data_IF_885056632841
#
_entry.id   IF_885056632841
#
_cell.length_a   1.000
_cell.length_b   1.000
_cell.length_c   1.000
_cell.angle_alpha   90.00
_cell.angle_beta   90.00
_cell.angle_gamma   90.00
#
_symmetry.space_group_name_H-M   'P 1'
#
loop_
_entity.id
_entity.type
_entity.pdbx_description
1 polymer ?
#
# COMPACT_ATOMS: atom_id res chain seq x y z
N UNK A 1 4.20 62.76 -11.34
CA UNK A 1 5.48 61.95 -11.34
C UNK A 1 5.46 62.35 -10.47
N UNK A 2 6.02 60.56 -10.23
CA UNK A 2 6.29 60.04 -9.40
C UNK A 2 7.84 60.36 -8.76
N UNK A 3 8.34 61.17 -8.21
CA UNK A 3 9.86 61.67 -7.84
C UNK A 3 10.14 60.40 -6.46
N UNK A 4 11.09 59.86 -7.20
CA UNK A 4 11.94 58.57 -6.27
C UNK A 4 13.23 59.28 -5.90
N UNK A 5 13.69 59.42 -4.47
CA UNK A 5 14.90 60.09 -3.85
C UNK A 5 16.02 58.88 -5.01
N UNK A 6 17.36 59.59 -5.08
CA UNK A 6 18.56 58.76 -5.35
C UNK A 6 18.54 57.53 -4.51
N UNK A 7 18.63 58.04 -3.44
CA UNK A 7 18.40 56.43 -2.50
C UNK A 7 17.58 55.73 -2.52
N UNK A 8 16.33 56.08 -2.48
CA UNK A 8 15.08 54.78 -2.97
C UNK A 8 15.21 54.10 -4.10
N UNK A 9 15.90 54.62 -5.08
CA UNK A 9 16.21 54.05 -6.31
C UNK A 9 17.15 53.16 -6.32
N UNK A 10 18.43 53.78 -5.80
CA UNK A 10 19.37 52.76 -5.37
C UNK A 10 19.24 51.35 -4.42
N UNK A 11 18.35 51.50 -3.39
CA UNK A 11 17.65 50.23 -2.49
C UNK A 11 17.05 49.41 -3.72
N UNK A 12 16.06 49.87 -4.43
CA UNK A 12 15.55 48.92 -5.43
C UNK A 12 16.22 48.34 -6.39
N UNK A 13 16.77 48.80 -7.06
CA UNK A 13 18.00 47.94 -7.90
C UNK A 13 19.03 46.99 -7.01
N UNK A 14 19.12 47.59 -5.95
CA UNK A 14 20.10 46.38 -5.17
C UNK A 14 19.23 45.29 -4.53
N UNK A 15 18.08 45.64 -4.51
CA UNK A 15 17.28 44.37 -4.49
C UNK A 15 16.79 43.70 -5.68
N UNK A 16 17.40 44.24 -6.88
CA UNK A 16 16.65 43.49 -7.92
C UNK A 16 18.05 42.45 -8.56
N UNK A 17 19.05 42.85 -7.66
CA UNK A 17 20.18 42.74 -8.16
C UNK A 17 20.26 41.02 -7.22
N UNK A 18 19.82 41.45 -6.00
CA UNK A 18 20.23 40.48 -5.19
C UNK A 18 19.08 39.10 -5.60
N UNK A 19 17.85 39.53 -5.45
CA UNK A 19 16.87 38.74 -6.23
C UNK A 19 17.13 37.90 -7.34
N UNK A 20 17.80 38.44 -8.13
CA UNK A 20 18.40 38.14 -9.59
C UNK A 20 19.49 37.44 -9.27
N UNK A 21 20.35 37.40 -8.48
CA UNK A 21 21.66 36.32 -8.39
C UNK A 21 21.08 35.08 -7.27
N UNK A 22 19.88 35.06 -6.65
CA UNK A 22 19.57 33.96 -6.27
C UNK A 22 18.80 33.09 -6.94
N UNK A 23 18.18 33.97 -8.11
CA UNK A 23 17.48 32.72 -9.29
C UNK A 23 18.36 32.41 -9.84
N UNK A 24 19.23 32.98 -10.27
CA UNK A 24 20.45 32.33 -11.11
C UNK A 24 21.25 31.44 -10.40
N UNK A 25 21.42 30.79 -9.07
CA UNK A 25 22.01 30.02 -8.35
C UNK A 25 20.87 28.44 -8.91
N UNK A 26 19.68 28.76 -8.56
CA UNK A 26 18.79 27.33 -9.55
C UNK A 26 19.44 26.81 -10.70
N UNK A 27 19.99 27.90 -11.60
CA UNK A 27 20.36 27.30 -12.76
C UNK A 27 21.92 26.77 -12.98
N UNK A 28 22.76 26.99 -11.94
CA UNK A 28 23.97 26.37 -11.58
C UNK A 28 24.06 25.47 -10.61
N UNK A 29 24.50 24.06 -11.09
CA UNK A 29 24.78 23.02 -10.33
C UNK A 29 26.07 23.34 -9.27
N UNK A 30 25.47 24.42 -8.16
CA UNK A 30 26.50 24.66 -7.17
C UNK A 30 26.75 23.11 -6.08
N UNK A 31 28.06 22.26 -6.26
CA UNK A 31 28.39 21.66 -5.41
C UNK A 31 28.50 21.94 -4.35
N UNK A 32 28.31 21.84 -2.84
CA UNK A 32 28.87 21.60 -1.67
C UNK A 32 28.58 23.38 -0.76
N UNK A 33 27.07 24.25 -1.38
CA UNK A 33 27.16 25.27 0.14
C UNK A 33 26.04 24.81 0.89
N UNK A 34 26.05 24.78 1.83
CA UNK A 34 24.90 24.33 3.19
C UNK A 34 23.61 24.90 3.20
N UNK A 35 23.88 26.38 2.92
CA UNK A 35 22.95 27.92 2.71
C UNK A 35 22.30 27.94 1.13
N UNK A 36 22.85 27.46 -0.13
CA UNK A 36 22.32 27.32 -1.35
C UNK A 36 22.33 26.03 -2.08
N UNK A 37 22.40 25.13 -1.01
CA UNK A 37 21.84 23.82 -1.86
C UNK A 37 20.34 23.45 -1.85
N UNK A 38 19.75 24.29 -1.32
CA UNK A 38 18.42 24.42 -1.08
C UNK A 38 17.30 24.37 -2.64
N UNK A 39 17.55 24.35 -3.83
CA UNK A 39 16.56 24.12 -5.07
C UNK A 39 15.96 24.00 -4.58
N UNK A 40 14.76 24.72 -5.73
CA UNK A 40 13.67 24.53 -6.12
C UNK A 40 12.97 23.07 -6.49
N UNK A 41 12.17 22.06 -5.63
CA UNK A 41 11.76 21.37 -6.91
C UNK A 41 10.77 21.46 -7.45
N UNK A 42 11.33 21.60 -8.91
CA UNK A 42 10.23 22.11 -9.74
C UNK A 42 9.37 20.42 -10.14
N UNK A 43 8.10 21.08 -10.04
CA UNK A 43 7.31 19.78 -10.46
C UNK A 43 7.42 19.45 -11.96
N UNK A 44 7.16 17.82 -12.10
CA UNK A 44 7.49 17.04 -13.46
C UNK A 44 6.88 18.16 -14.32
N UNK A 45 5.35 18.72 -14.39
CA UNK A 45 5.22 19.41 -15.45
C UNK A 45 5.92 20.71 -16.07
N UNK A 46 7.26 20.92 -15.09
CA UNK A 46 7.79 22.41 -14.94
C UNK A 46 9.40 21.81 -15.87
N UNK A 47 9.32 20.74 -15.34
CA UNK A 47 11.04 20.29 -16.10
C UNK A 47 10.55 19.57 -17.24
N UNK A 48 9.13 19.53 -17.93
CA UNK A 48 9.52 18.54 -19.03
C UNK A 48 9.03 17.45 -19.11
N UNK A 49 8.90 16.64 -18.17
CA UNK A 49 9.24 15.01 -17.71
C UNK A 49 8.16 14.44 -17.79
N UNK A 50 7.88 13.07 -18.26
CA UNK A 50 6.91 12.14 -18.69
C UNK A 50 6.61 11.39 -17.43
N UNK A 51 5.48 11.52 -17.33
CA UNK A 51 5.15 10.32 -16.03
C UNK A 51 4.38 9.06 -16.16
N UNK A 52 4.89 7.65 -16.09
CA UNK A 52 3.93 6.89 -16.48
C UNK A 52 3.24 6.46 -15.66
N UNK A 53 1.73 6.35 -15.64
CA UNK A 53 0.79 5.98 -14.64
C UNK A 53 0.41 4.25 -14.94
N UNK A 54 1.22 3.72 -14.26
CA UNK A 54 1.10 1.96 -14.29
C UNK A 54 -0.42 1.76 -13.31
N UNK A 55 -0.98 1.37 -13.73
CA UNK A 55 -2.15 0.21 -13.00
C UNK A 55 -1.49 -0.94 -13.21
N UNK A 56 -1.83 -1.62 -11.79
CA UNK A 56 -1.68 -2.76 -11.53
C UNK A 56 -3.05 -3.75 -11.46
N UNK A 57 -3.54 -4.59 -12.65
CA UNK A 57 -4.71 -5.51 -12.19
C UNK A 57 -4.27 -6.37 -10.87
N UNK A 58 -5.03 -6.23 -9.53
CA UNK A 58 -4.44 -7.03 -8.51
C UNK A 58 -5.46 -8.25 -8.82
N UNK A 59 -6.50 -8.78 -9.60
CA UNK A 59 -7.09 -9.88 -10.03
C UNK A 59 -6.11 -11.07 -9.92
N UNK A 60 -5.24 -11.29 -10.97
CA UNK A 60 -4.10 -12.54 -10.74
C UNK A 60 -3.53 -12.85 -9.59
N UNK A 61 -3.04 -11.42 -9.33
CA UNK A 61 -2.36 -12.16 -7.56
C UNK A 61 -3.33 -12.27 -6.91
N UNK A 62 -4.26 -12.03 -6.48
CA UNK A 62 -5.31 -11.85 -5.62
C UNK A 62 -6.05 -14.41 -5.67
N UNK A 63 -6.00 -14.02 -7.36
CA UNK A 63 -6.20 -15.33 -7.41
C UNK A 63 -4.81 -16.39 -7.08
N UNK A 64 -4.05 -16.00 -7.43
CA UNK A 64 -2.55 -17.20 -7.61
C UNK A 64 -2.57 -17.00 -5.62
N UNK A 65 -2.42 -15.98 -4.94
CA UNK A 65 -2.60 -16.33 -3.21
C UNK A 65 -3.20 -16.57 -2.94
N UNK A 66 -4.64 -16.90 -3.12
CA UNK A 66 -5.75 -17.73 -2.62
C UNK A 66 -5.52 -19.08 -2.52
N UNK A 67 -5.13 -19.48 -4.41
CA UNK A 67 -4.43 -20.75 -4.43
C UNK A 67 -3.52 -21.47 -3.55
N UNK A 68 -2.65 -20.47 -3.02
CA UNK A 68 -1.33 -20.76 -1.98
C UNK A 68 -2.06 -20.77 -0.65
N UNK A 69 -3.31 -20.12 -0.59
CA UNK A 69 -4.20 -20.24 0.96
C UNK A 69 -4.87 -21.67 1.09
N UNK A 70 -5.61 -22.13 0.08
CA UNK A 70 -6.59 -23.30 -0.53
C UNK A 70 -5.27 -24.11 0.19
N UNK A 71 -4.03 -24.53 -0.37
CA UNK A 71 -3.21 -25.28 -0.12
C UNK A 71 -2.77 -25.64 1.33
N UNK A 72 -2.49 -24.03 2.04
CA UNK A 72 -2.11 -24.24 3.29
C UNK A 72 -3.25 -24.71 4.35
N UNK A 73 -4.43 -24.53 3.59
CA UNK A 73 -5.75 -24.38 4.39
C UNK A 73 -6.26 -25.89 4.74
N UNK A 74 -5.79 -26.90 3.68
CA UNK A 74 -5.58 -28.14 3.70
C UNK A 74 -4.85 -28.96 4.24
N UNK A 75 -3.53 -28.13 4.30
CA UNK A 75 -2.79 -28.59 5.34
C UNK A 75 -3.05 -28.31 6.98
N UNK A 76 -3.21 -27.30 7.33
CA UNK A 76 -3.56 -26.80 8.66
C UNK A 76 -4.90 -27.03 8.80
N UNK A 77 -5.57 -28.10 8.35
CA UNK A 77 -7.15 -28.81 8.72
C UNK A 77 -6.53 -29.64 9.21
N UNK A 78 -5.89 -30.80 7.88
CA UNK A 78 -5.51 -32.09 8.51
C UNK A 78 -4.69 -31.96 9.60
N UNK A 79 -3.90 -31.15 10.17
CA UNK A 79 -2.71 -31.32 11.27
C UNK A 79 -4.00 -30.75 12.39
N UNK A 80 -4.99 -30.29 12.50
CA UNK A 80 -5.70 -29.52 13.43
C UNK A 80 -7.09 -30.76 13.39
N UNK A 81 -7.15 -32.05 12.52
CA UNK A 81 -7.96 -32.77 12.53
C UNK A 81 -9.05 -32.13 12.26
N UNK A 82 -9.76 -31.43 12.12
CA UNK A 82 -10.98 -30.77 11.34
C UNK A 82 -11.27 -31.51 9.99
N UNK A 83 -12.48 -32.25 10.53
CA UNK A 83 -13.04 -33.07 9.16
C UNK A 83 -13.80 -31.85 8.26
N UNK A 84 -13.27 -31.95 6.78
CA UNK A 84 -14.02 -30.64 6.01
C UNK A 84 -14.31 -31.60 4.14
N UNK A 85 -15.22 -30.57 3.69
CA UNK A 85 -15.31 -31.98 2.45
C UNK A 85 -15.80 -30.37 1.51
N UNK A 86 -15.70 -30.52 -0.07
CA UNK A 86 -16.32 -29.97 -1.42
C UNK A 86 -15.12 -28.50 -0.90
N UNK A 87 -13.72 -28.41 -0.46
CA UNK A 87 -13.05 -27.24 -0.46
C UNK A 87 -12.83 -26.50 -1.85
N UNK A 88 -13.43 -25.71 -2.76
CA UNK A 88 -13.18 -24.87 -3.82
C UNK A 88 -12.93 -23.63 -3.61
N UNK A 89 -11.90 -23.14 -4.75
CA UNK A 89 -11.95 -21.65 -4.55
C UNK A 89 -12.72 -21.14 -5.96
N UNK A 90 -14.26 -20.05 -5.45
CA UNK A 90 -15.04 -19.92 -5.75
C UNK A 90 -15.25 -18.66 -5.88
N UNK A 91 -15.20 -17.58 -7.16
CA UNK A 91 -15.27 -15.94 -7.24
C UNK A 91 -14.34 -15.18 -5.81
N UNK A 92 -13.11 -15.52 -6.01
CA UNK A 92 -12.32 -15.15 -4.89
C UNK A 92 -12.55 -15.20 -3.69
N UNK A 93 -13.26 -16.56 -2.96
CA UNK A 93 -13.49 -17.09 -2.57
C UNK A 93 -12.98 -18.56 -1.79
N UNK A 94 -12.53 -18.50 -0.46
CA UNK A 94 -12.83 -19.89 -0.22
C UNK A 94 -14.35 -20.71 0.46
N UNK A 95 -14.42 -21.71 -0.47
CA UNK A 95 -15.39 -22.31 0.60
C UNK A 95 -15.32 -23.83 0.71
N UNK A 96 -15.81 -24.62 2.05
CA UNK A 96 -15.86 -25.79 2.07
C UNK A 96 -17.02 -25.85 3.00
N UNK A 97 -17.13 -27.28 2.94
CA UNK A 97 -18.25 -27.55 4.78
C UNK A 97 -17.33 -28.09 5.96
N UNK A 98 -17.53 -27.67 6.83
CA UNK A 98 -17.40 -28.28 7.81
C UNK A 98 -18.19 -29.59 7.97
N UNK A 99 -17.88 -30.98 8.96
CA UNK A 99 -18.55 -32.09 8.90
C UNK A 99 -18.64 -32.20 10.17
N UNK A 100 -17.31 -31.49 10.83
CA UNK A 100 -17.86 -31.20 12.82
C UNK A 100 -16.98 -30.41 13.25
N UNK A 101 -17.03 -29.92 14.24
CA UNK A 101 -16.50 -28.93 15.10
C UNK A 101 -16.13 -27.58 14.37
N UNK A 102 -17.62 -27.08 14.13
CA UNK A 102 -17.54 -25.59 13.84
C UNK A 102 -16.82 -25.07 14.66
N UNK A 103 -17.46 -24.76 16.22
CA UNK A 103 -16.52 -24.30 17.24
C UNK A 103 -14.96 -24.02 17.21
N UNK A 104 -14.41 -25.06 17.03
CA UNK A 104 -13.59 -25.37 17.13
C UNK A 104 -12.18 -24.71 15.83
N UNK A 105 -12.98 -24.70 14.68
CA UNK A 105 -12.63 -24.27 13.90
C UNK A 105 -12.60 -22.45 14.17
N UNK A 106 -13.71 -21.77 14.04
CA UNK A 106 -13.48 -20.32 14.30
C UNK A 106 -12.48 -19.80 15.37
N UNK A 107 -12.46 -21.07 16.18
CA UNK A 107 -11.43 -20.62 17.54
C UNK A 107 -10.20 -20.57 17.08
N UNK A 108 -8.83 -21.60 16.15
CA UNK A 108 -8.50 -21.70 15.68
C UNK A 108 -8.07 -20.69 14.35
N UNK A 109 -9.26 -20.41 13.59
CA UNK A 109 -9.00 -19.69 12.37
C UNK A 109 -8.73 -18.23 12.80
N UNK A 110 -9.13 -17.61 14.28
CA UNK A 110 -9.50 -16.29 14.90
C UNK A 110 -8.33 -15.84 16.07
N UNK A 111 -7.25 -17.25 15.84
CA UNK A 111 -6.46 -17.02 16.36
C UNK A 111 -5.49 -16.44 16.12
N UNK A 112 -4.68 -15.46 17.09
CA UNK A 112 -3.60 -14.05 16.74
C UNK A 112 -2.35 -14.51 15.95
N UNK A 113 -2.13 -15.99 16.20
CA UNK A 113 -0.94 -16.44 16.14
C UNK A 113 -1.14 -17.47 14.69
N UNK A 114 -2.07 -17.62 14.48
CA UNK A 114 -2.67 -18.24 13.07
C UNK A 114 -1.97 -18.23 12.01
N UNK A 115 -1.10 -18.81 10.93
CA UNK A 115 -0.38 -18.59 10.13
C UNK A 115 -1.01 -19.25 9.02
N UNK A 116 -2.55 -19.15 8.97
CA UNK A 116 -3.58 -19.12 7.40
C UNK A 116 -3.94 -17.63 7.90
N UNK A 117 -4.52 -17.02 8.85
CA UNK A 117 -5.08 -15.91 8.79
C UNK A 117 -4.26 -14.96 9.75
N UNK A 118 -3.36 -14.10 8.86
CA UNK A 118 -2.68 -13.17 9.86
C UNK A 118 -3.69 -12.23 10.67
N UNK A 119 -2.73 -12.00 11.47
CA UNK A 119 -3.55 -10.55 12.05
C UNK A 119 -2.95 -9.40 12.20
N UNK A 120 -2.98 -8.44 11.72
CA UNK A 120 -2.21 -7.45 11.48
C UNK A 120 -2.67 -6.14 12.72
N UNK A 121 -1.97 -6.04 13.60
CA UNK A 121 -1.84 -5.07 14.61
C UNK A 121 -2.22 -3.49 14.17
N UNK A 122 -1.38 -3.68 13.48
CA UNK A 122 -1.74 -1.86 12.29
C UNK A 122 -3.19 -1.65 12.17
N UNK A 123 -4.10 -2.12 11.92
CA UNK A 123 -5.95 -2.21 11.42
C UNK A 123 -6.81 -3.03 12.96
N UNK A 124 -5.88 -3.57 13.38
CA UNK A 124 -6.76 -4.72 14.61
C UNK A 124 -7.39 -5.20 13.93
N UNK A 125 -6.98 -5.99 12.78
CA UNK A 125 -7.82 -6.65 11.68
C UNK A 125 -6.69 -8.40 11.10
N UNK A 126 -7.90 -9.20 10.90
CA UNK A 126 -7.38 -10.53 10.34
C UNK A 126 -7.56 -10.15 8.90
N UNK A 127 -6.39 -11.20 8.20
CA UNK A 127 -6.27 -11.04 6.59
C UNK A 127 -7.53 -11.26 5.62
N UNK A 128 -7.95 -12.54 6.26
CA UNK A 128 -8.91 -13.05 6.03
C UNK A 128 -10.32 -12.78 6.89
N UNK A 129 -11.69 -12.53 6.16
CA UNK A 129 -12.87 -12.56 6.70
C UNK A 129 -13.25 -14.11 6.78
N UNK A 130 -14.11 -14.74 7.69
CA UNK A 130 -14.61 -15.90 7.41
C UNK A 130 -16.32 -15.55 7.87
N UNK A 131 -17.22 -16.75 7.32
CA UNK A 131 -18.34 -16.58 7.41
C UNK A 131 -19.14 -18.25 7.66
N UNK A 132 -20.19 -18.38 7.99
CA UNK A 132 -20.27 -19.79 8.46
C UNK A 132 -22.06 -19.97 8.40
N UNK A 133 -22.28 -20.53 7.24
CA UNK A 133 -23.88 -20.59 7.13
C UNK A 133 -24.21 -22.55 6.85
N UNK A 134 -25.10 -22.62 7.79
CA UNK A 134 -25.56 -23.75 7.99
C UNK A 134 -23.73 -25.27 7.47
N UNK A 135 -23.05 -24.86 8.67
CA UNK A 135 -21.47 -25.62 8.07
C UNK A 135 -20.50 -25.42 7.03
N UNK A 136 -21.67 -24.63 6.10
CA UNK A 136 -20.58 -24.22 4.86
C UNK A 136 -19.77 -23.18 5.73
N UNK A 137 -18.65 -22.92 5.18
CA UNK A 137 -17.42 -22.10 5.13
C UNK A 137 -17.32 -21.50 4.13
N UNK A 138 -17.34 -19.77 4.19
CA UNK A 138 -16.20 -19.13 3.21
C UNK A 138 -15.50 -18.24 3.93
N UNK A 139 -14.48 -18.13 2.88
CA UNK A 139 -13.38 -17.13 3.37
C UNK A 139 -13.13 -15.91 2.35
N UNK A 140 -13.05 -15.18 2.41
CA UNK A 140 -12.31 -14.09 1.32
C UNK A 140 -11.29 -13.06 2.34
N UNK A 141 -10.30 -12.34 1.27
CA UNK A 141 -9.54 -11.49 2.17
C UNK A 141 -10.21 -9.99 2.49
N UNK A 142 -10.01 -9.83 4.01
CA UNK A 142 -10.65 -8.34 4.01
C UNK A 142 -10.26 -7.21 3.74
N UNK A 143 -10.88 -6.14 3.94
CA UNK A 143 -10.38 -5.27 2.95
C UNK A 143 -9.21 -4.82 3.16
N UNK A 144 -8.53 -4.86 4.93
CA UNK A 144 -7.09 -4.31 5.28
C UNK A 144 -6.19 -6.14 4.51
N UNK A 145 -6.45 -6.89 4.09
CA UNK A 145 -5.80 -8.17 3.72
C UNK A 145 -5.40 -7.71 2.18
N UNK A 146 -6.52 -7.25 1.91
CA UNK A 146 -6.10 -6.77 -0.24
C UNK A 146 -5.89 -5.71 0.27
N UNK A 147 -5.26 -4.25 0.92
CA UNK A 147 -4.86 -3.54 0.97
C UNK A 147 -3.22 -4.09 1.23
N UNK A 148 -2.51 -5.06 2.36
CA UNK A 148 -1.55 -5.72 2.16
C UNK A 148 -0.76 -6.48 1.17
N UNK A 149 -1.71 -6.73 0.22
CA UNK A 149 -1.95 -7.60 -0.69
C UNK A 149 -1.38 -7.04 -1.94
N UNK A 150 -1.81 -5.93 -1.93
CA UNK A 150 -1.62 -5.03 -3.22
C UNK A 150 -0.42 -4.10 -2.90
N UNK A 151 -0.14 -3.53 -2.00
CA UNK A 151 1.52 -2.73 -0.93
C UNK A 151 2.27 -4.07 -1.31
N UNK A 152 2.30 -5.33 -1.36
CA UNK A 152 3.28 -6.49 -0.69
C UNK A 152 3.38 -6.72 -2.97
N UNK A 153 2.57 -6.50 -3.31
CA UNK A 153 2.66 -6.65 -5.11
C UNK A 153 3.31 -5.30 -5.77
N UNK A 154 3.33 -4.56 -4.88
CA UNK A 154 4.50 -3.05 -5.77
C UNK A 154 5.33 -3.11 -5.26
N UNK A 155 5.84 -3.62 -4.15
CA UNK A 155 7.12 -3.86 -3.49
C UNK A 155 7.96 -5.32 -4.17
N UNK A 156 7.58 -5.37 -5.05
CA UNK A 156 8.01 -6.64 -6.16
C UNK A 156 8.72 -6.24 -7.62
#
# INVERSE_FOLDING_TARGET
MLYFSKLKLFIIYFIIILLSLFSFVNFIDVEKSYILSKKVNLGLDLQGGSYLLLEIDPLPIIDQKLQQKVINLRKYLKVNKIKYQNLKLINQSINFQLLDDVEKFEELFLNKNNPINLFYGKYRSYEMNHSILNNTVKIEYSKYGLIELKISALDQ
#
